data_IF_069287892464
#
_entry.id   IF_069287892464
#
_cell.length_a   1.000
_cell.length_b   1.000
_cell.length_c   1.000
_cell.angle_alpha   90.00
_cell.angle_beta   90.00
_cell.angle_gamma   90.00
#
_symmetry.space_group_name_H-M   'P 1'
#
loop_
_entity.id
_entity.type
_entity.pdbx_description
1 polymer ?
#
# COMPACT_ATOMS: atom_id res chain seq x y z
N UNK A 1 -0.88 -15.12 -7.87
CA UNK A 1 0.25 -14.37 -7.43
C UNK A 1 -0.42 -12.98 -6.47
N UNK A 2 0.24 -12.85 -5.69
CA UNK A 2 -0.25 -11.50 -4.66
C UNK A 2 0.65 -10.04 -4.69
N UNK A 3 -0.04 -9.05 -4.48
CA UNK A 3 0.75 -7.58 -5.00
C UNK A 3 -0.23 -7.10 -3.41
N UNK A 4 1.12 -6.68 -2.95
CA UNK A 4 0.92 -5.59 -1.59
C UNK A 4 1.41 -4.25 -2.48
N UNK A 5 0.48 -3.57 -1.94
CA UNK A 5 0.48 -1.62 -2.22
C UNK A 5 0.78 -0.73 -1.25
N UNK A 6 1.46 -0.67 -0.90
CA UNK A 6 1.52 0.43 -0.33
C UNK A 6 0.30 1.63 0.34
N UNK A 7 0.52 2.38 1.23
CA UNK A 7 -0.84 3.04 0.87
C UNK A 7 -0.25 4.26 0.09
N UNK A 8 0.65 5.00 -0.49
CA UNK A 8 0.78 6.05 -1.24
C UNK A 8 0.23 5.82 -2.84
N UNK A 9 0.86 4.00 -3.16
CA UNK A 9 0.55 3.93 -4.18
C UNK A 9 -1.40 4.01 -4.21
N UNK A 10 -1.87 4.02 -3.34
CA UNK A 10 -3.73 2.91 -2.94
C UNK A 10 -4.09 4.72 -3.38
N UNK A 11 -3.38 5.63 -2.73
CA UNK A 11 -3.85 7.18 -2.64
C UNK A 11 -3.20 7.95 -3.61
N UNK A 12 -2.33 7.46 -5.17
CA UNK A 12 -1.96 8.07 -5.50
C UNK A 12 -2.74 8.78 -6.86
N UNK A 13 -4.03 8.19 -7.55
CA UNK A 13 -5.19 8.48 -8.25
C UNK A 13 -5.85 9.55 -7.10
N UNK A 14 -5.97 10.11 -5.80
CA UNK A 14 -6.49 11.19 -5.42
C UNK A 14 -5.25 12.26 -5.11
N UNK A 15 -3.85 11.93 -5.28
CA UNK A 15 -2.96 13.48 -5.70
C UNK A 15 -3.19 14.58 -6.57
N UNK A 16 -2.70 15.49 -5.86
CA UNK A 16 -2.92 16.99 -7.24
C UNK A 16 -2.25 16.48 -8.34
N UNK A 17 -2.66 16.92 -9.34
CA UNK A 17 -2.74 16.46 -10.87
C UNK A 17 -2.11 17.81 -11.22
N UNK A 18 -0.79 18.32 -10.76
CA UNK A 18 -0.11 19.34 -10.97
C UNK A 18 1.06 19.11 -12.13
N UNK A 19 1.49 18.15 -11.96
CA UNK A 19 2.35 17.55 -13.01
C UNK A 19 2.29 16.32 -13.78
N UNK A 20 2.44 15.87 -14.82
CA UNK A 20 2.33 14.57 -15.76
C UNK A 20 2.85 13.95 -14.94
N UNK A 21 4.10 13.93 -14.85
CA UNK A 21 4.58 12.67 -13.78
C UNK A 21 3.22 11.82 -12.80
N UNK A 22 2.45 13.05 -12.08
CA UNK A 22 1.66 12.56 -11.08
C UNK A 22 0.43 12.10 -11.79
N UNK A 23 0.30 12.96 -12.78
CA UNK A 23 -1.14 12.59 -13.81
C UNK A 23 -0.84 11.01 -14.33
N UNK A 24 0.23 10.74 -15.01
CA UNK A 24 0.59 9.04 -15.24
C UNK A 24 0.71 8.03 -13.74
N UNK A 25 1.33 8.27 -12.92
CA UNK A 25 1.62 7.42 -11.63
C UNK A 25 -0.04 7.15 -11.36
N UNK A 26 -0.63 8.15 -11.36
CA UNK A 26 -2.14 7.89 -10.82
C UNK A 26 -3.05 7.10 -11.70
N UNK A 27 -2.81 7.24 -13.22
CA UNK A 27 -3.23 6.00 -13.70
C UNK A 27 -3.12 4.87 -14.07
N UNK A 28 -1.33 4.85 -13.54
CA UNK A 28 -1.00 3.48 -13.68
C UNK A 28 -1.15 2.68 -12.59
N UNK A 29 -1.53 2.92 -11.49
CA UNK A 29 -1.66 2.50 -10.19
C UNK A 29 -3.18 1.42 -10.08
N UNK A 30 -3.88 2.32 -11.50
CA UNK A 30 -6.19 1.50 -11.98
C UNK A 30 -5.16 0.36 -12.69
N UNK A 31 -3.85 -0.23 -13.18
CA UNK A 31 -3.79 -1.13 -14.05
C UNK A 31 -3.47 -2.13 -13.26
N UNK A 32 -2.68 -2.38 -11.83
CA UNK A 32 -2.52 -3.29 -10.62
C UNK A 32 -4.01 -3.75 -10.57
N UNK A 33 -4.45 -2.76 -9.89
CA UNK A 33 -6.02 -2.85 -9.19
C UNK A 33 -6.72 -3.55 -9.90
N UNK A 34 -7.47 -3.33 -10.62
CA UNK A 34 -7.87 -3.60 -12.04
C UNK A 34 -7.68 -5.30 -12.84
N UNK A 35 -6.25 -5.79 -12.28
CA UNK A 35 -5.92 -6.78 -12.90
C UNK A 35 -5.75 -7.59 -11.39
N UNK A 36 -6.09 -7.03 -10.25
CA UNK A 36 -6.85 -7.94 -9.45
C UNK A 36 -8.12 -8.03 -9.47
N UNK A 37 -8.91 -6.76 -9.55
CA UNK A 37 -10.46 -7.48 -9.79
C UNK A 37 -10.76 -8.12 -10.43
N UNK A 38 -10.00 -8.13 -11.76
CA UNK A 38 -10.40 -9.45 -12.02
C UNK A 38 -9.85 -10.74 -12.16
N UNK A 39 -9.09 -11.13 -10.40
CA UNK A 39 -9.33 -12.17 -10.32
C UNK A 39 -7.39 -12.76 -11.11
N UNK A 40 -6.69 -11.85 -11.88
CA UNK A 40 -5.89 -12.55 -11.90
C UNK A 40 -4.16 -12.14 -11.12
N UNK A 41 -4.85 -11.59 -10.24
CA UNK A 41 -3.83 -11.59 -8.75
C UNK A 41 -4.55 -11.18 -7.68
N UNK A 42 -4.03 -10.98 -6.55
CA UNK A 42 -4.90 -10.56 -5.16
C UNK A 42 -4.19 -9.87 -4.48
N UNK A 43 -4.96 -8.67 -4.43
CA UNK A 43 -4.31 -7.89 -3.37
C UNK A 43 -4.60 -8.26 -1.65
N UNK A 44 -3.56 -7.79 -1.08
CA UNK A 44 -3.00 -7.97 0.26
C UNK A 44 -3.04 -6.92 1.06
N UNK A 45 -3.67 -7.06 2.26
CA UNK A 45 -3.29 -6.24 3.32
C UNK A 45 -2.67 -6.16 4.30
N UNK A 46 -2.78 -5.55 4.73
CA UNK A 46 -1.77 -5.47 6.24
C UNK A 46 -2.17 -4.84 7.85
N UNK A 47 -1.87 -5.19 8.63
CA UNK A 47 -1.76 -4.47 9.78
C UNK A 47 -1.18 -2.59 10.00
N UNK A 48 -0.02 -3.00 8.90
CA UNK A 48 0.72 -1.38 8.42
C UNK A 48 -0.47 -0.47 7.88
N UNK A 49 -1.32 -1.08 6.55
CA UNK A 49 -1.84 -0.31 6.14
C UNK A 49 -3.03 0.22 6.76
N UNK A 50 -3.65 -0.95 7.54
CA UNK A 50 -4.75 -0.30 8.02
C UNK A 50 -4.47 0.96 9.43
N UNK A 51 -3.11 0.70 9.84
CA UNK A 51 -2.98 1.71 10.87
C UNK A 51 -2.73 3.45 10.10
N UNK A 52 -1.81 3.08 8.97
CA UNK A 52 -1.63 4.16 8.22
C UNK A 52 -3.29 5.15 7.84
N UNK A 53 -4.05 4.05 7.14
CA UNK A 53 -5.28 4.68 6.88
C UNK A 53 -5.68 4.87 7.78
N UNK A 54 -5.88 4.73 9.02
CA UNK A 54 -6.49 5.54 10.79
C UNK A 54 -5.80 6.66 11.01
N UNK A 55 -4.02 7.13 10.50
CA UNK A 55 -3.44 8.15 10.93
C UNK A 55 -4.50 8.97 9.75
N UNK A 56 -4.76 8.80 8.60
CA UNK A 56 -5.57 9.66 7.49
C UNK A 56 -5.88 10.78 7.75
N UNK A 57 -6.18 12.44 8.16
CA UNK A 57 -7.09 13.42 8.49
C UNK A 57 -7.86 13.45 7.04
N UNK A 58 -7.87 13.08 5.93
CA UNK A 58 -8.65 13.34 4.96
C UNK A 58 -9.68 12.22 5.10
N UNK A 59 -10.87 12.60 5.28
CA UNK A 59 -11.99 11.65 4.95
C UNK A 59 -12.35 10.86 3.54
N UNK A 60 -12.16 11.44 2.54
CA UNK A 60 -12.39 11.11 1.08
C UNK A 60 -10.74 9.49 0.95
N UNK A 61 -9.77 10.22 1.26
CA UNK A 61 -8.37 9.43 1.10
C UNK A 61 -8.65 8.09 2.21
N UNK A 62 -9.37 8.09 3.28
CA UNK A 62 -9.66 7.37 3.58
C UNK A 62 -10.60 6.15 3.38
N UNK A 63 -11.74 6.78 2.47
CA UNK A 63 -13.11 6.16 2.20
C UNK A 63 -12.35 5.39 0.96
N UNK A 64 -11.37 5.95 0.26
CA UNK A 64 -10.65 5.32 -1.31
C UNK A 64 -10.07 4.42 -0.40
N UNK A 65 -9.11 4.48 0.31
CA UNK A 65 -8.18 3.83 0.64
C UNK A 65 -9.17 1.98 1.37
N UNK A 66 -9.76 2.46 2.27
CA UNK A 66 -10.90 1.19 2.42
C UNK A 66 -11.37 0.67 1.63
N UNK A 67 -12.35 1.25 0.03
CA UNK A 67 -12.66 0.73 -0.65
C UNK A 67 -11.99 0.00 -1.11
N UNK A 68 -10.10 0.29 -2.28
CA UNK A 68 -9.28 -0.50 -2.61
C UNK A 68 -9.19 -1.80 -1.67
N UNK A 69 -8.97 -1.37 -0.15
CA UNK A 69 -8.16 -3.06 0.54
C UNK A 69 -9.68 -3.67 1.09
N UNK A 70 -10.69 -2.93 1.30
CA UNK A 70 -11.98 -4.28 1.06
C UNK A 70 -11.84 -5.12 -0.14
N UNK A 71 -11.21 -5.15 -1.13
CA UNK A 71 -10.96 -5.90 -2.22
C UNK A 71 -9.65 -7.07 -2.27
N UNK A 72 -9.07 -7.20 -0.91
CA UNK A 72 -8.26 -7.83 -0.55
C UNK A 72 -8.51 -9.03 0.02
N UNK A 73 -7.70 -10.54 -0.72
CA UNK A 73 -8.47 -11.44 0.17
C UNK A 73 -7.37 -12.17 0.92
N UNK A 74 -6.54 -11.40 1.58
CA UNK A 74 -5.53 -11.84 2.61
C UNK A 74 -4.73 -10.92 3.37
N UNK A 75 -4.83 -10.93 4.78
CA UNK A 75 -4.66 -9.73 5.60
C UNK A 75 -2.95 -10.46 5.61
N UNK A 76 -1.91 -9.85 5.65
CA UNK A 76 -0.73 -9.91 6.68
C UNK A 76 -1.15 -9.22 8.06
N UNK A 77 -0.49 -10.03 9.05
CA UNK A 77 -0.43 -9.53 10.39
C UNK A 77 1.11 -9.40 10.82
N UNK A 78 1.68 -8.24 11.20
CA UNK A 78 3.25 -7.84 11.49
C UNK A 78 3.80 -8.46 12.61
N UNK A 79 4.55 -9.77 12.21
CA UNK A 79 5.21 -10.34 13.01
C UNK A 79 6.86 -9.52 14.04
N UNK A 80 6.97 -10.48 14.37
CA UNK A 80 8.36 -9.79 15.09
C UNK A 80 9.66 -9.96 14.10
N UNK A 81 9.50 -10.78 13.42
CA UNK A 81 10.57 -11.12 11.94
C UNK A 81 9.94 -10.01 11.31
N UNK A 82 8.86 -9.59 10.95
CA UNK A 82 8.93 -8.58 10.30
C UNK A 82 9.56 -6.98 10.42
N UNK A 83 9.28 -6.88 11.86
CA UNK A 83 10.26 -5.67 12.40
C UNK A 83 11.78 -5.87 12.34
N UNK A 84 12.14 -6.79 12.91
CA UNK A 84 13.64 -7.56 12.49
C UNK A 84 13.85 -6.55 11.49
N UNK A 85 13.45 -7.20 10.45
CA UNK A 85 13.27 -7.27 8.86
C UNK A 85 13.41 -5.59 8.47
N UNK A 86 12.26 -4.80 8.66
CA UNK A 86 12.21 -3.72 8.65
C UNK A 86 13.61 -2.86 9.40
N UNK A 87 13.63 -3.33 10.31
CA UNK A 87 14.86 -2.27 11.23
C UNK A 87 16.62 -2.78 10.61
N UNK A 88 16.53 -3.30 9.65
CA UNK A 88 17.56 -3.81 8.50
C UNK A 88 17.57 -2.97 7.54
N UNK A 89 16.35 -2.37 7.16
CA UNK A 89 16.07 -1.32 5.90
C UNK A 89 16.10 -0.28 6.59
N UNK A 90 15.56 0.08 7.78
CA UNK A 90 16.04 0.93 8.28
C UNK A 90 17.94 1.48 8.21
N UNK A 91 18.63 0.92 8.56
CA UNK A 91 20.17 1.03 8.71
C UNK A 91 20.55 1.32 7.16
N UNK A 92 19.94 1.06 6.07
CA UNK A 92 20.03 1.35 4.76
C UNK A 92 19.69 2.77 4.46
N UNK A 93 18.56 4.15 6.01
CA UNK A 93 18.19 4.57 5.23
C UNK A 93 16.44 4.59 4.81
N UNK A 94 16.37 3.43 4.74
CA UNK A 94 15.20 3.95 4.24
C UNK A 94 13.88 4.26 5.75
N UNK A 95 12.98 5.14 5.39
CA UNK A 95 12.39 5.22 6.98
C UNK A 95 11.05 4.24 7.33
N UNK A 96 11.26 4.65 8.46
CA UNK A 96 10.93 3.11 9.77
C UNK A 96 8.58 2.45 8.81
N UNK A 97 8.45 3.08 8.70
CA UNK A 97 7.29 2.67 8.00
C UNK A 97 7.19 2.46 6.70
N UNK A 98 7.94 2.66 5.60
CA UNK A 98 8.30 2.45 4.36
C UNK A 98 9.18 1.27 4.60
N UNK A 99 9.53 0.90 5.34
CA UNK A 99 10.77 -0.07 5.45
C UNK A 99 9.64 -1.39 6.22
N UNK A 100 8.90 -1.36 7.12
CA UNK A 100 7.85 -2.00 7.69
C UNK A 100 6.77 -2.57 6.51
N UNK A 101 6.94 -1.72 5.10
CA UNK A 101 6.11 -1.80 4.07
C UNK A 101 6.73 -3.19 3.05
N UNK A 102 7.83 -2.45 3.20
CA UNK A 102 9.08 -3.73 2.58
C UNK A 102 9.49 -5.17 2.91
N UNK A 103 9.25 -5.19 4.02
CA UNK A 103 9.14 -6.20 5.20
C UNK A 103 7.85 -7.13 4.78
N UNK A 104 6.84 -6.62 5.16
CA UNK A 104 5.55 -7.19 4.80
C UNK A 104 5.46 -7.56 3.25
N UNK A 105 6.03 -7.30 2.18
CA UNK A 105 5.80 -7.34 0.59
C UNK A 105 6.89 -8.44 0.31
N UNK A 106 7.68 -8.65 1.11
CA UNK A 106 8.89 -9.66 1.10
C UNK A 106 8.21 -11.16 1.23
N UNK A 107 7.17 -10.93 2.94
CA UNK A 107 6.49 -12.21 3.71
C UNK A 107 5.29 -12.60 2.59
#
# INVERSE_FOLDING_TARGET
MKIYLDLCAIQRPLDTQNQVRIVLESEAVWGPISYCEHGCAEIVCSEALLYEVEQGNLAVRREHAVAVLAKARSMIEVTDGDKERAAEFVRYGIKPLDALHLALGES
#
